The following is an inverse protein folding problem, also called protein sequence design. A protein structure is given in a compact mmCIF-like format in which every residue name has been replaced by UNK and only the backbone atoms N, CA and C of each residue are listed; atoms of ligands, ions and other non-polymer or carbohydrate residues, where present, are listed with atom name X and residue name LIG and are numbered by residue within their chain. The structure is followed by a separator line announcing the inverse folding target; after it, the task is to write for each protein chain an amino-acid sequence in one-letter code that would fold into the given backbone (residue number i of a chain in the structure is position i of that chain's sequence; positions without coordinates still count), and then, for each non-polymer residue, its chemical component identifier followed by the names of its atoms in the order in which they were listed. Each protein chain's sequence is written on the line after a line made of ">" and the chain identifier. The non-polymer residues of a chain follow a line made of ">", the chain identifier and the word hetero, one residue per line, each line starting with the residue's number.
data_IF_548855173881
#
_entry.id   IF_548855173881
#
_cell.length_a   1.000
_cell.length_b   1.000
_cell.length_c   1.000
_cell.angle_alpha   90.00
_cell.angle_beta   90.00
_cell.angle_gamma   90.00
#
_symmetry.space_group_name_H-M   'P 1'
#
loop_
_entity.id
_entity.type
_entity.pdbx_description
1 polymer ?
#
# COMPACT_ATOMS: atom_id res chain seq x y z
N UNK A 1 0.99 30.28 11.76
CA UNK A 1 1.21 28.79 11.76
C UNK A 1 0.31 27.57 11.41
N UNK A 2 0.25 26.01 11.09
CA UNK A 2 -0.89 25.27 10.74
C UNK A 2 -0.90 24.67 11.61
N UNK A 3 -2.47 25.05 12.48
CA UNK A 3 -3.23 24.87 13.65
C UNK A 3 -2.85 22.79 13.29
N UNK A 4 -2.29 22.42 14.70
CA UNK A 4 -1.87 21.26 14.40
C UNK A 4 -3.31 19.73 14.20
N UNK A 5 -4.51 20.57 14.42
CA UNK A 5 -5.55 19.80 13.93
C UNK A 5 -5.76 19.89 12.24
N UNK A 6 -5.26 21.05 11.47
CA UNK A 6 -5.01 20.57 9.76
C UNK A 6 -4.63 19.52 9.63
N UNK A 7 -3.46 19.55 10.31
CA UNK A 7 -2.43 18.70 9.54
C UNK A 7 -2.66 17.36 10.00
N UNK A 8 -3.08 16.95 10.80
CA UNK A 8 -3.94 15.61 11.52
C UNK A 8 -4.70 15.36 10.58
N UNK A 9 -5.84 16.14 10.04
CA UNK A 9 -7.04 15.93 9.29
C UNK A 9 -6.46 15.53 7.74
N UNK A 10 -5.50 16.43 7.12
CA UNK A 10 -4.74 16.20 6.15
C UNK A 10 -3.67 14.96 6.03
N UNK A 11 -3.10 14.85 7.21
CA UNK A 11 -2.66 13.31 6.86
C UNK A 11 -3.48 12.02 7.17
N UNK A 12 -4.92 12.34 7.93
CA UNK A 12 -5.68 11.47 8.26
C UNK A 12 -6.66 11.37 6.59
N UNK A 13 -7.16 12.65 5.71
CA UNK A 13 -7.53 12.18 4.70
C UNK A 13 -6.71 11.14 3.28
N UNK A 14 -4.78 11.52 3.73
CA UNK A 14 -4.03 11.22 2.53
C UNK A 14 -3.90 9.26 3.32
N UNK A 15 -4.62 9.11 4.76
CA UNK A 15 -3.95 7.75 5.02
C UNK A 15 -5.74 6.67 4.68
N UNK A 16 -6.93 7.61 4.49
CA UNK A 16 -7.57 7.02 4.41
C UNK A 16 -7.86 6.88 2.89
N UNK A 17 -7.39 7.41 1.82
CA UNK A 17 -7.01 7.02 0.57
C UNK A 17 -6.19 6.08 0.36
N UNK A 18 -5.07 6.15 0.90
CA UNK A 18 -4.12 4.89 0.75
C UNK A 18 -4.79 3.58 0.97
N UNK A 19 -5.45 3.45 2.23
CA UNK A 19 -6.38 2.36 2.46
C UNK A 19 -6.97 1.92 1.72
N UNK A 20 -7.99 2.78 1.08
CA UNK A 20 -8.88 2.48 -0.45
C UNK A 20 -8.07 1.92 -1.17
N UNK A 21 -7.09 2.57 -1.74
CA UNK A 21 -6.51 2.25 -2.90
C UNK A 21 -5.54 0.85 -2.28
N UNK A 22 -5.05 0.33 -1.57
CA UNK A 22 -4.61 -1.22 -1.08
C UNK A 22 -5.57 -2.04 -1.01
N UNK A 23 -6.71 -1.84 -0.79
CA UNK A 23 -8.35 -2.46 -0.69
C UNK A 23 -8.69 -2.98 -1.85
N UNK A 24 -8.52 -1.87 -3.34
CA UNK A 24 -8.83 -2.25 -4.16
C UNK A 24 -7.75 -2.71 -5.05
N UNK A 25 -6.29 -2.71 -4.82
CA UNK A 25 -5.07 -3.59 -5.13
C UNK A 25 -5.49 -4.31 -4.67
N UNK A 26 -6.53 -5.37 -3.57
CA UNK A 26 -5.70 -6.71 -3.34
C UNK A 26 -6.65 -7.53 -4.31
N UNK A 27 -7.94 -6.77 -5.30
CA UNK A 27 -8.79 -7.19 -5.68
C UNK A 27 -8.74 -7.09 -7.25
N UNK A 28 -7.59 -6.49 -7.63
CA UNK A 28 -7.03 -6.02 -9.36
C UNK A 28 -6.13 -7.06 -9.89
N UNK A 29 -5.68 -7.72 -8.36
CA UNK A 29 -4.59 -9.06 -8.67
C UNK A 29 -5.14 -10.49 -8.93
N UNK A 30 -6.14 -10.38 -8.61
CA UNK A 30 -6.92 -11.66 -9.55
C UNK A 30 -8.03 -11.14 -10.70
N UNK A 31 -8.21 -10.00 -11.16
CA UNK A 31 -9.26 -9.84 -12.43
C UNK A 31 -8.60 -9.81 -13.96
N UNK A 32 -8.65 -10.54 -14.59
CA UNK A 32 -8.17 -10.69 -16.29
C UNK A 32 -7.67 -9.67 -16.87
N UNK A 33 -6.47 -9.71 -17.16
CA UNK A 33 -5.85 -8.26 -17.97
C UNK A 33 -6.93 -7.40 -19.36
N UNK A 34 -7.38 -6.11 -18.77
CA UNK A 34 -8.14 -5.50 -19.84
C UNK A 34 -7.90 -5.40 -21.38
N UNK A 35 -6.58 -5.96 -21.58
CA UNK A 35 -6.11 -6.03 -23.55
C UNK A 35 -5.51 -7.44 -23.97
N UNK A 36 -6.02 -7.70 -25.12
CA UNK A 36 -5.85 -8.87 -25.06
C UNK A 36 -4.30 -8.81 -25.24
N UNK A 37 -3.41 -10.14 -24.93
CA UNK A 37 -2.19 -10.25 -24.86
C UNK A 37 -1.61 -10.20 -26.41
N UNK A 38 -0.81 -9.18 -26.61
CA UNK A 38 -0.10 -9.08 -27.97
C UNK A 38 0.66 -9.82 -28.64
N UNK A 39 0.82 -11.27 -27.69
CA UNK A 39 1.60 -12.87 -28.28
C UNK A 39 0.95 -12.66 -29.73
N UNK A 40 1.81 -12.32 -30.54
CA UNK A 40 1.50 -12.77 -31.81
C UNK A 40 0.75 -13.78 -31.88
N UNK A 41 -0.79 -13.84 -32.99
CA UNK A 41 -1.39 -15.00 -33.42
C UNK A 41 -0.70 -15.43 -34.57
N UNK A 42 0.28 -16.28 -33.69
CA UNK A 42 1.55 -17.27 -35.46
C UNK A 42 0.64 -18.62 -34.74
N UNK A 43 -0.46 -19.25 -35.94
CA UNK A 43 -1.24 -19.93 -36.43
C UNK A 43 -0.45 -21.35 -35.52
N UNK A 44 0.72 -21.48 -34.74
CA UNK A 44 0.80 -22.07 -33.89
C UNK A 44 0.21 -22.18 -32.83
N UNK A 45 -0.75 -23.18 -32.90
CA UNK A 45 -1.89 -23.77 -31.80
C UNK A 45 -0.88 -24.02 -30.59
N UNK A 46 -0.61 -23.75 -29.79
CA UNK A 46 -0.41 -23.84 -27.92
C UNK A 46 0.22 -25.51 -28.51
N UNK A 47 1.23 -26.40 -28.63
CA UNK A 47 2.01 -28.02 -28.67
C UNK A 47 1.99 -27.88 -27.41
N UNK A 48 1.40 -27.87 -26.41
CA UNK A 48 1.26 -28.20 -25.16
C UNK A 48 -0.21 -28.07 -24.14
N UNK A 49 -0.73 -29.31 -23.41
CA UNK A 49 -1.66 -30.20 -23.06
C UNK A 49 -2.22 -29.00 -21.98
N UNK A 50 -1.11 -27.79 -21.46
CA UNK A 50 -1.44 -26.88 -20.24
C UNK A 50 -0.65 -25.74 -20.27
N UNK A 51 -1.62 -24.88 -21.02
CA UNK A 51 -1.10 -23.30 -20.45
C UNK A 51 -1.38 -23.38 -19.20
N UNK A 52 0.25 -22.28 -19.12
CA UNK A 52 0.57 -22.34 -17.38
C UNK A 52 0.41 -20.72 -17.16
N UNK A 53 -1.12 -20.17 -16.79
CA UNK A 53 -1.65 -19.31 -16.62
C UNK A 53 -0.63 -18.67 -15.08
N UNK A 54 -0.11 -19.77 -14.76
CA UNK A 54 0.70 -18.99 -13.20
C UNK A 54 1.81 -18.17 -13.87
N UNK A 55 2.68 -18.68 -14.51
CA UNK A 55 3.97 -18.47 -14.60
C UNK A 55 3.29 -17.06 -15.90
N UNK A 56 2.82 -16.34 -16.59
CA UNK A 56 2.24 -15.24 -17.43
C UNK A 56 1.86 -14.61 -16.18
N UNK A 57 0.68 -14.72 -15.06
CA UNK A 57 0.44 -13.92 -14.08
C UNK A 57 1.30 -13.94 -13.13
N UNK A 58 2.54 -14.62 -13.29
CA UNK A 58 4.08 -14.06 -12.03
C UNK A 58 4.54 -13.19 -12.42
N UNK A 59 5.21 -13.31 -14.03
CA UNK A 59 5.85 -12.40 -14.89
C UNK A 59 5.54 -11.31 -15.91
N UNK A 60 3.62 -10.78 -15.38
CA UNK A 60 2.98 -9.47 -15.73
C UNK A 60 3.21 -8.66 -15.26
N UNK A 61 4.49 -7.58 -15.90
CA UNK A 61 5.01 -6.34 -15.55
C UNK A 61 4.08 -5.23 -14.95
N UNK A 62 2.58 -5.64 -15.51
CA UNK A 62 1.79 -4.53 -14.57
C UNK A 62 1.79 -4.92 -12.95
N UNK A 63 1.31 -6.32 -12.89
CA UNK A 63 1.06 -7.11 -11.40
C UNK A 63 1.82 -6.75 -11.19
N UNK A 64 3.46 -7.24 -10.87
CA UNK A 64 4.35 -6.72 -10.38
C UNK A 64 4.50 -5.69 -10.07
N UNK A 65 4.39 -4.35 -10.65
CA UNK A 65 4.15 -2.95 -9.97
C UNK A 65 3.17 -2.77 -9.18
N UNK A 66 2.14 -3.16 -9.73
CA UNK A 66 1.07 -3.18 -8.33
C UNK A 66 1.67 -3.95 -7.09
N UNK A 67 2.06 -5.02 -6.91
CA UNK A 67 2.58 -5.84 -5.51
C UNK A 67 3.81 -5.05 -5.19
N UNK A 68 4.64 -4.25 -5.87
CA UNK A 68 5.88 -3.59 -5.50
C UNK A 68 5.15 -2.52 -4.53
N UNK A 69 3.97 -1.43 -5.30
CA UNK A 69 3.57 -0.45 -4.90
C UNK A 69 2.84 -0.76 -3.49
N UNK A 70 2.11 -1.34 -3.38
CA UNK A 70 1.29 -2.40 -2.10
C UNK A 70 2.45 -2.79 -1.20
N UNK A 71 3.37 -3.16 -1.49
CA UNK A 71 4.65 -3.47 -0.16
C UNK A 71 5.23 -1.99 0.27
N UNK A 72 5.45 -1.05 -0.15
CA UNK A 72 5.92 0.29 -0.32
C UNK A 72 4.86 1.02 0.35
N UNK A 73 3.65 0.93 0.28
CA UNK A 73 2.51 1.17 0.81
C UNK A 73 2.51 0.97 2.35
N UNK A 74 2.59 -0.62 3.05
CA UNK A 74 2.70 -1.40 4.00
C UNK A 74 3.81 -0.96 4.66
N UNK A 75 4.98 -1.20 4.08
CA UNK A 75 5.96 -0.93 5.15
C UNK A 75 6.35 0.84 5.33
N UNK A 76 5.76 1.93 4.94
CA UNK A 76 5.63 3.26 4.92
C UNK A 76 4.31 3.16 6.21
N UNK A 77 3.58 2.44 6.22
CA UNK A 77 2.18 2.52 6.93
C UNK A 77 2.93 2.24 8.50
N UNK A 78 3.31 0.64 8.38
CA UNK A 78 4.18 0.27 10.00
C UNK A 78 5.28 1.68 10.57
N UNK A 79 6.04 2.09 9.31
CA UNK A 79 6.79 2.97 9.60
C UNK A 79 6.23 4.27 10.53
N UNK A 80 5.08 5.09 9.94
CA UNK A 80 4.04 5.85 10.23
C UNK A 80 3.71 5.56 11.58
N UNK A 81 3.13 4.54 11.49
CA UNK A 81 2.71 3.93 12.99
C UNK A 81 3.64 4.20 14.03
N UNK A 82 4.98 3.24 14.18
CA UNK A 82 5.91 3.77 14.86
C UNK A 82 6.42 5.13 15.33
N UNK A 83 6.69 5.44 14.46
CA UNK A 83 6.89 6.90 14.32
C UNK A 83 5.96 7.71 14.95
N UNK A 84 4.16 8.16 15.04
CA UNK A 84 3.73 8.24 15.94
C UNK A 84 3.30 7.76 17.11
N UNK A 85 3.29 6.99 17.35
CA UNK A 85 3.28 5.89 18.57
C UNK A 85 4.52 6.53 19.24
N UNK A 86 5.55 6.18 19.14
CA UNK A 86 6.98 6.84 19.58
C UNK A 86 6.99 8.58 20.13
N UNK A 87 6.01 9.17 19.10
CA UNK A 87 5.65 11.00 19.51
C UNK A 87 5.21 11.41 20.15
N UNK A 88 3.56 10.18 20.35
CA UNK A 88 2.85 10.35 21.35
C UNK A 88 3.46 10.19 22.79
N UNK A 89 3.80 8.98 22.87
CA UNK A 89 4.49 8.76 24.15
C UNK A 89 5.41 9.26 24.76
N UNK A 90 6.35 10.04 24.16
CA UNK A 90 7.18 10.92 24.31
C UNK A 90 6.60 12.65 24.54
N UNK A 91 5.28 12.84 24.32
CA UNK A 91 4.76 14.05 24.20
C UNK A 91 4.09 13.88 25.98
N UNK A 92 3.50 12.69 25.83
CA UNK A 92 2.57 11.96 26.99
C UNK A 92 3.53 11.91 27.96
N UNK A 93 4.98 11.62 28.38
CA UNK A 93 6.04 11.11 29.00
C UNK A 93 6.32 12.99 29.48
N UNK A 94 6.73 14.20 28.41
CA UNK A 94 6.97 15.42 28.94
C UNK A 94 5.58 16.22 29.80
N UNK A 95 4.54 15.76 29.31
CA UNK A 95 3.15 16.26 29.92
C UNK A 95 2.99 15.89 31.72
N UNK A 96 3.13 14.55 31.50
CA UNK A 96 3.26 14.26 33.19
C UNK A 96 4.81 14.77 33.63
N UNK A 97 5.65 14.61 33.48
CA UNK A 97 6.86 15.16 33.73
C UNK A 97 6.69 16.80 34.03
N UNK A 98 6.14 17.87 33.06
CA UNK A 98 5.84 19.14 33.97
C UNK A 98 4.31 19.14 34.60
N UNK A 99 3.87 18.52 34.62
CA UNK A 99 2.33 18.21 35.65
C UNK A 99 2.57 17.81 36.90
N UNK A 100 3.82 16.93 37.08
CA UNK A 100 4.58 16.33 38.45
C UNK A 100 5.63 17.18 39.41
N UNK A 101 5.81 18.06 38.19
CA UNK A 101 6.46 19.29 38.91
C UNK A 101 6.07 20.51 39.35
N UNK A 102 4.42 20.29 39.34
CA UNK A 102 3.74 21.48 39.61
C UNK A 102 3.31 21.09 41.37
N UNK A 103 3.25 20.09 41.82
CA UNK A 103 3.39 20.12 43.16
C UNK A 103 4.46 20.87 44.17
#
# INVERSE_FOLDING_TARGET
>A
MPHHGDLIRSAGASLIRLGENLGHAADVQWLPPAAPSKRNDTAERASGLVSNPTLDTATDERRLKVRAAVIEAETLLERMRGTADDAADRLEAALQGWAGERA
#
